data_IF_326280762825
#
_entry.id   IF_326280762825
#
_cell.length_a   1.000
_cell.length_b   1.000
_cell.length_c   1.000
_cell.angle_alpha   90.00
_cell.angle_beta   90.00
_cell.angle_gamma   90.00
#
_symmetry.space_group_name_H-M   'P 1'
#
loop_
_entity.id
_entity.type
_entity.pdbx_description
1 polymer ?
#
# COMPACT_ATOMS: atom_id res chain seq x y z
N UNK A 1 17.93 -2.16 32.11
CA UNK A 1 17.69 -0.97 31.49
C UNK A 1 15.96 -1.30 30.93
N UNK A 2 15.31 -0.93 31.75
CA UNK A 2 13.66 -1.06 30.77
C UNK A 2 13.98 -0.12 29.80
N UNK A 3 13.84 -1.24 28.21
CA UNK A 3 13.62 -0.86 27.22
C UNK A 3 12.34 -0.20 27.41
N UNK A 4 11.94 0.93 26.35
CA UNK A 4 10.91 1.62 26.85
C UNK A 4 9.87 0.92 25.57
N UNK A 5 9.21 0.62 25.38
CA UNK A 5 8.29 0.39 24.33
C UNK A 5 8.26 1.06 23.48
N UNK A 6 8.27 0.79 22.22
CA UNK A 6 8.01 1.93 20.86
C UNK A 6 6.54 1.85 20.09
N UNK A 7 6.11 3.29 20.74
CA UNK A 7 5.09 3.79 20.47
C UNK A 7 4.45 3.84 18.72
N UNK A 8 3.77 3.30 18.22
CA UNK A 8 3.40 3.48 16.91
C UNK A 8 1.75 4.44 16.68
N UNK A 9 1.99 5.66 15.99
CA UNK A 9 1.36 6.50 15.90
C UNK A 9 0.44 5.70 14.18
N UNK A 10 -1.34 4.68 15.05
CA UNK A 10 -1.56 3.91 13.98
C UNK A 10 -2.98 4.75 13.33
N UNK A 11 -2.95 5.17 11.81
CA UNK A 11 -4.31 5.49 11.28
C UNK A 11 -4.92 3.96 10.61
N UNK A 12 -6.05 3.36 10.75
CA UNK A 12 -6.87 2.80 10.32
C UNK A 12 -8.36 3.48 9.25
N UNK A 13 -7.80 2.99 7.50
CA UNK A 13 -8.93 3.80 7.23
C UNK A 13 -9.62 3.16 5.84
N UNK A 14 -10.78 2.71 6.63
CA UNK A 14 -11.45 1.62 5.84
C UNK A 14 -13.63 1.86 6.25
N UNK A 15 -13.81 1.73 5.05
CA UNK A 15 -15.56 1.76 5.22
C UNK A 15 -16.20 0.85 5.87
N UNK A 16 -15.20 0.18 5.83
CA UNK A 16 -15.97 -1.39 6.77
C UNK A 16 -15.20 -1.59 8.08
N UNK A 17 -16.68 -1.74 8.65
CA UNK A 17 -16.41 -1.51 10.22
C UNK A 17 -15.38 -3.14 10.94
N UNK A 18 -15.86 -3.97 10.27
CA UNK A 18 -15.45 -5.49 10.61
C UNK A 18 -14.03 -5.52 10.22
N UNK A 19 -13.29 -4.30 9.01
CA UNK A 19 -11.96 -4.34 8.53
C UNK A 19 -11.32 -3.63 9.82
N UNK A 20 -11.73 -2.47 9.98
CA UNK A 20 -10.81 -1.78 10.88
C UNK A 20 -10.79 -2.57 12.44
N UNK A 21 -11.52 -3.07 12.91
CA UNK A 21 -11.80 -4.37 13.96
C UNK A 21 -10.75 -5.22 13.73
N UNK A 22 -10.72 -5.77 12.87
CA UNK A 22 -9.91 -6.77 12.24
C UNK A 22 -8.35 -6.53 12.19
N UNK A 23 -8.23 -5.09 11.87
CA UNK A 23 -6.86 -4.31 11.93
C UNK A 23 -6.19 -4.18 13.40
N UNK A 24 -7.58 -3.94 14.44
CA UNK A 24 -7.50 -3.51 15.72
C UNK A 24 -6.93 -4.40 16.05
N UNK A 25 -7.67 -5.58 16.22
CA UNK A 25 -7.44 -6.75 17.20
C UNK A 25 -6.32 -7.24 16.58
N UNK A 26 -5.62 -7.70 16.12
CA UNK A 26 -4.12 -7.74 15.33
C UNK A 26 -3.20 -7.03 15.88
N UNK A 27 -3.50 -5.85 15.82
CA UNK A 27 -2.16 -4.78 16.75
C UNK A 27 -2.27 -5.03 18.11
N UNK A 28 -3.71 -5.10 18.68
CA UNK A 28 -3.42 -5.25 20.35
C UNK A 28 -2.98 -6.64 20.94
N UNK A 29 -3.27 -7.60 19.65
CA UNK A 29 -2.76 -9.25 19.48
C UNK A 29 -1.30 -8.61 20.03
N UNK A 30 -0.54 -8.37 19.15
CA UNK A 30 0.41 -8.44 18.68
C UNK A 30 1.66 -6.85 19.67
N UNK A 31 0.57 -6.44 20.33
CA UNK A 31 1.09 -5.69 21.11
C UNK A 31 0.95 -6.36 23.06
N UNK A 32 -0.11 -7.14 23.22
CA UNK A 32 0.20 -7.81 24.23
C UNK A 32 1.50 -9.11 24.03
N UNK A 33 1.86 -9.55 22.78
CA UNK A 33 2.79 -10.80 22.90
C UNK A 33 4.16 -10.35 22.10
N UNK A 34 4.38 -8.70 22.56
CA UNK A 34 5.70 -8.20 22.24
C UNK A 34 6.24 -7.15 23.10
N UNK A 35 5.85 -7.25 24.10
CA UNK A 35 5.92 -5.90 25.01
C UNK A 35 7.18 -4.88 24.39
N UNK A 36 7.37 -4.96 23.29
CA UNK A 36 8.37 -4.07 23.07
C UNK A 36 7.59 -2.68 21.80
N UNK A 37 6.03 -3.39 21.35
CA UNK A 37 5.77 -2.71 20.63
C UNK A 37 4.25 -2.17 21.40
N UNK A 38 4.16 -0.88 20.78
CA UNK A 38 2.61 0.22 21.64
C UNK A 38 2.39 0.59 20.36
N UNK A 39 0.42 0.67 20.36
CA UNK A 39 0.02 1.13 19.36
C UNK A 39 -0.74 2.13 19.63
N UNK A 40 -1.16 3.43 18.91
CA UNK A 40 -1.84 4.58 19.45
C UNK A 40 -2.67 4.46 18.33
N UNK A 41 -3.87 4.02 18.27
CA UNK A 41 -4.60 3.44 17.22
C UNK A 41 -5.84 5.12 16.95
N UNK A 42 -5.53 5.29 15.56
CA UNK A 42 -6.97 6.15 15.39
C UNK A 42 -7.73 5.64 13.95
N UNK A 43 -9.29 5.65 14.23
CA UNK A 43 -9.59 5.53 12.42
C UNK A 43 -10.61 6.18 11.96
N UNK A 44 -10.79 6.12 11.13
CA UNK A 44 -11.66 6.63 9.89
C UNK A 44 -12.44 5.71 8.63
N UNK A 45 -13.41 6.37 8.53
CA UNK A 45 -14.26 5.59 7.68
C UNK A 45 -14.27 6.01 6.15
N UNK A 46 -13.37 6.97 5.91
CA UNK A 46 -13.32 8.40 4.57
C UNK A 46 -12.59 9.01 4.39
N UNK A 47 -12.42 9.24 3.44
CA UNK A 47 -11.13 10.37 2.88
C UNK A 47 -11.34 11.48 3.75
N UNK A 48 -12.58 11.88 4.23
CA UNK A 48 -12.67 13.21 4.68
C UNK A 48 -12.34 13.00 6.17
N UNK A 49 -12.70 11.70 6.55
CA UNK A 49 -12.22 11.43 8.07
C UNK A 49 -10.84 11.46 8.20
N UNK A 50 -10.00 10.40 7.44
CA UNK A 50 -8.65 10.60 7.60
C UNK A 50 -7.66 11.90 7.39
N UNK A 51 -8.57 12.67 6.64
CA UNK A 51 -7.45 14.54 6.52
C UNK A 51 -7.77 15.13 7.28
N UNK A 52 -9.18 14.81 8.28
CA UNK A 52 -9.48 15.68 9.33
C UNK A 52 -8.45 15.79 10.63
N UNK A 53 -8.06 13.90 10.39
CA UNK A 53 -7.17 13.20 11.61
C UNK A 53 -6.02 13.73 11.56
N UNK A 54 -5.40 13.38 10.25
CA UNK A 54 -3.65 13.87 9.79
C UNK A 54 -3.68 15.44 9.86
N UNK A 55 -4.73 16.51 9.77
CA UNK A 55 -4.45 17.59 10.10
C UNK A 55 -4.38 18.05 11.63
N UNK A 56 -4.14 17.09 12.28
CA UNK A 56 -3.86 16.72 13.72
C UNK A 56 -2.48 16.76 14.05
N UNK A 57 -2.24 15.81 13.32
CA UNK A 57 -0.67 15.30 12.89
C UNK A 57 0.16 16.74 12.53
N UNK A 58 1.24 17.17 14.18
CA UNK A 58 1.78 18.24 13.92
C UNK A 58 3.52 17.53 13.70
N UNK A 59 4.60 18.32 13.50
CA UNK A 59 6.03 17.96 13.26
C UNK A 59 6.56 17.32 15.22
N UNK A 60 5.51 17.25 16.07
CA UNK A 60 6.24 16.71 17.33
C UNK A 60 5.32 15.32 17.26
N UNK A 61 4.77 14.98 16.27
CA UNK A 61 3.42 13.56 16.43
C UNK A 61 3.27 13.62 14.97
N UNK A 62 4.35 12.14 14.88
CA UNK A 62 4.39 10.94 13.38
C UNK A 62 3.20 10.89 13.03
N UNK A 63 2.92 10.48 12.11
CA UNK A 63 2.17 9.27 11.55
C UNK A 63 3.31 7.74 11.22
N UNK A 64 2.86 6.53 12.08
CA UNK A 64 4.04 5.95 12.04
C UNK A 64 3.47 4.38 10.94
N UNK A 65 2.39 4.36 10.80
CA UNK A 65 2.11 3.63 10.25
C UNK A 65 0.26 3.55 9.82
N UNK A 66 -0.21 3.63 8.97
CA UNK A 66 -1.32 3.61 7.92
C UNK A 66 -2.15 2.35 6.95
N UNK A 67 -2.77 1.92 7.90
CA UNK A 67 -4.23 0.60 7.05
C UNK A 67 -4.73 1.61 6.05
N UNK A 68 -4.57 1.44 4.63
CA UNK A 68 -5.55 2.11 3.52
C UNK A 68 -6.13 1.09 2.97
N UNK A 69 -7.62 1.49 2.93
CA UNK A 69 -8.55 0.91 1.80
C UNK A 69 -8.34 1.80 0.29
N UNK A 70 -8.09 1.25 -0.88
CA UNK A 70 -8.01 1.87 -1.83
C UNK A 70 -9.68 1.69 -2.53
N UNK A 71 -10.42 1.33 -1.82
CA UNK A 71 -11.76 1.11 -2.09
C UNK A 71 -12.83 2.34 -1.50
N UNK A 72 -12.38 3.41 -1.25
CA UNK A 72 -13.16 4.43 -0.09
C UNK A 72 -13.81 4.91 -1.52
N UNK A 73 -15.45 5.47 -0.83
CA UNK A 73 -16.06 6.31 -1.67
C UNK A 73 -15.15 7.95 -1.63
N UNK A 74 -15.55 8.05 -3.41
CA UNK A 74 -14.93 9.39 -3.52
C UNK A 74 -15.75 10.70 -2.76
N UNK A 75 -14.38 11.44 -2.22
CA UNK A 75 -14.75 12.76 -1.41
C UNK A 75 -14.64 14.06 -2.74
N UNK A 76 -15.73 14.43 -3.06
CA UNK A 76 -15.99 15.57 -4.03
C UNK A 76 -15.38 16.65 -2.96
N UNK A 77 -15.64 17.04 -1.97
CA UNK A 77 -14.95 18.33 -1.01
C UNK A 77 -13.52 18.27 -1.07
N UNK A 78 -12.82 16.90 -0.57
CA UNK A 78 -11.12 16.99 -0.64
C UNK A 78 -10.78 16.84 -2.93
N UNK A 79 -11.96 16.49 -3.65
CA UNK A 79 -11.11 16.25 -4.84
C UNK A 79 -10.79 14.89 -4.73
N UNK A 80 -11.16 14.19 -4.24
CA UNK A 80 -10.30 12.57 -4.35
C UNK A 80 -11.40 11.84 -4.70
N UNK A 81 -11.06 10.77 -5.86
CA UNK A 81 -12.13 9.69 -6.34
C UNK A 81 -12.03 8.60 -5.47
N UNK A 82 -10.76 7.89 -4.51
CA UNK A 82 -10.51 6.94 -4.27
C UNK A 82 -9.68 7.36 -3.11
N UNK A 83 -9.56 5.78 -2.10
CA UNK A 83 -8.26 5.55 -1.27
C UNK A 83 -6.50 5.80 -1.73
N UNK A 84 -6.56 5.84 -3.09
CA UNK A 84 -5.57 6.11 -4.17
C UNK A 84 -4.90 7.19 -3.85
N UNK A 85 -6.04 8.22 -4.16
CA UNK A 85 -5.68 9.58 -3.95
C UNK A 85 -5.06 9.77 -2.49
N UNK A 86 -6.07 9.62 -1.70
CA UNK A 86 -5.77 9.39 -0.27
C UNK A 86 -4.17 8.97 0.29
N UNK A 87 -3.96 8.16 -0.61
CA UNK A 87 -2.48 7.38 -0.62
C UNK A 87 -1.26 7.59 -0.67
N UNK A 88 -1.69 8.72 -2.01
CA UNK A 88 -0.45 9.57 -2.63
C UNK A 88 0.01 10.23 -1.55
N UNK A 89 -1.28 11.67 -1.13
CA UNK A 89 -1.41 12.51 -0.38
C UNK A 89 -0.64 11.87 0.96
N UNK A 90 -0.74 10.70 1.66
CA UNK A 90 -0.43 10.75 3.03
C UNK A 90 1.34 9.99 2.71
N UNK A 91 1.54 9.25 1.71
CA UNK A 91 3.58 9.45 1.41
C UNK A 91 3.70 10.63 0.87
N UNK A 92 3.38 11.93 0.34
CA UNK A 92 3.87 12.79 0.12
C UNK A 92 4.36 13.60 1.57
N UNK A 93 2.76 13.67 2.61
CA UNK A 93 2.75 14.32 3.58
C UNK A 93 4.00 14.02 5.20
N UNK A 94 3.54 12.59 5.08
CA UNK A 94 3.92 11.15 5.60
C UNK A 94 4.76 10.31 4.93
N UNK A 95 6.18 11.03 4.53
CA UNK A 95 6.95 10.15 3.85
C UNK A 95 7.96 8.79 4.55
N UNK A 96 7.98 9.18 5.80
CA UNK A 96 8.21 7.73 7.08
C UNK A 96 7.03 6.74 7.13
N UNK A 97 6.03 7.14 6.86
CA UNK A 97 4.85 6.19 7.76
C UNK A 97 4.77 4.56 6.60
N UNK A 98 4.86 3.94 7.43
CA UNK A 98 4.51 2.34 6.75
C UNK A 98 3.20 2.37 6.42
N UNK A 99 2.86 2.27 4.90
CA UNK A 99 1.74 1.76 4.65
C UNK A 99 1.43 0.64 4.58
N UNK A 100 0.33 -0.15 5.11
CA UNK A 100 -0.76 -1.51 4.45
C UNK A 100 -1.21 -0.97 3.58
N UNK A 101 -1.41 -1.53 2.37
CA UNK A 101 -2.55 -0.84 1.17
C UNK A 101 -3.41 -2.33 1.96
N UNK A 102 -4.66 -2.03 2.16
CA UNK A 102 -5.54 -3.65 2.16
C UNK A 102 -7.09 -3.16 1.65
N UNK A 103 -6.95 -4.24 -0.13
CA UNK A 103 -8.29 -3.79 -0.55
C UNK A 103 -8.39 -4.68 -1.01
N UNK A 104 -9.72 -4.86 -2.07
CA UNK A 104 -10.47 -6.20 -2.26
C UNK A 104 -10.19 -6.03 -3.58
N UNK A 105 -9.71 -5.64 -4.68
CA UNK A 105 -9.28 -5.09 -5.75
C UNK A 105 -8.24 -5.96 -6.04
N UNK A 106 -8.37 -6.80 -7.24
CA UNK A 106 -7.51 -7.81 -7.54
C UNK A 106 -6.67 -8.14 -8.93
N UNK A 107 -7.09 -6.77 -9.37
CA UNK A 107 -6.29 -6.71 -11.23
C UNK A 107 -5.48 -5.95 -11.32
N UNK A 108 -4.54 -7.20 -11.95
CA UNK A 108 -3.17 -6.56 -12.10
C UNK A 108 -2.83 -5.32 -12.49
N UNK A 109 -3.68 -4.35 -13.24
CA UNK A 109 -3.24 -3.00 -13.75
C UNK A 109 -3.32 -2.03 -12.35
N UNK A 110 -4.07 -2.48 -11.91
CA UNK A 110 -4.41 -1.61 -10.58
C UNK A 110 -3.81 -1.96 -9.15
N UNK A 111 -3.16 -3.23 -9.48
CA UNK A 111 -1.95 -3.22 -8.15
C UNK A 111 -1.08 -2.82 -8.84
N UNK A 112 0.13 -2.50 -9.95
CA UNK A 112 0.30 -1.73 -10.50
C UNK A 112 0.92 -0.41 -10.17
N UNK A 113 -0.43 0.40 -10.40
CA UNK A 113 -0.39 1.47 -10.25
C UNK A 113 -0.38 1.71 -8.87
N UNK A 114 -1.16 0.86 -7.98
CA UNK A 114 -0.44 0.99 -6.36
C UNK A 114 0.83 1.13 -5.90
N UNK A 115 1.63 0.19 -6.63
CA UNK A 115 2.76 -0.05 -6.75
C UNK A 115 3.76 1.48 -6.85
N UNK A 116 3.49 1.63 -8.29
CA UNK A 116 4.16 2.53 -8.89
C UNK A 116 3.99 4.04 -7.43
N UNK A 117 2.44 4.31 -7.71
CA UNK A 117 2.29 5.65 -7.14
C UNK A 117 2.43 5.89 -5.65
N UNK A 118 2.03 4.59 -4.50
CA UNK A 118 2.12 4.36 -2.98
C UNK A 118 3.81 3.75 -3.01
N UNK A 119 4.10 3.01 -3.61
CA UNK A 119 5.26 2.38 -3.02
C UNK A 119 4.65 1.64 -1.14
N UNK A 120 4.10 0.79 -1.20
CA UNK A 120 3.42 0.32 0.38
C UNK A 120 4.20 -0.47 1.13
N UNK A 121 4.23 -0.46 2.16
CA UNK A 121 5.25 -1.32 2.60
C UNK A 121 4.76 -2.63 2.81
N UNK A 122 3.17 -2.54 3.02
CA UNK A 122 2.16 -4.10 3.05
C UNK A 122 1.12 -3.38 1.57
N UNK A 123 1.09 -4.83 1.27
CA UNK A 123 0.12 -5.10 0.32
C UNK A 123 -0.67 -6.32 0.52
N UNK A 124 -2.07 -6.05 0.75
CA UNK A 124 -2.37 -7.40 0.86
C UNK A 124 -4.25 -7.32 0.21
N UNK A 125 -4.39 -8.37 -0.73
CA UNK A 125 -5.89 -8.46 -1.05
C UNK A 125 -6.88 -9.03 0.20
N UNK A 126 -7.80 -8.74 0.82
CA UNK A 126 -8.45 -8.97 1.54
C UNK A 126 -9.29 -10.23 1.65
N UNK A 127 -9.19 -10.70 0.73
CA UNK A 127 -9.60 -12.28 0.74
C UNK A 127 -8.39 -12.97 0.86
N UNK A 128 -7.11 -12.55 0.55
CA UNK A 128 -5.93 -13.63 0.48
C UNK A 128 -5.18 -13.83 2.11
N UNK A 129 -6.11 -13.03 2.78
CA UNK A 129 -5.61 -13.25 4.88
C UNK A 129 -6.98 -13.21 5.63
N UNK A 130 -6.44 -14.46 6.69
CA UNK A 130 -7.39 -14.52 8.03
C UNK A 130 -6.69 -13.86 8.84
N UNK A 131 -7.26 -14.27 9.86
CA UNK A 131 -6.93 -13.60 11.63
C UNK A 131 -5.08 -13.78 11.79
N UNK A 132 -4.99 -15.10 11.49
CA UNK A 132 -3.32 -15.44 11.74
C UNK A 132 -2.17 -14.86 10.62
N UNK A 133 -2.75 -15.13 10.05
CA UNK A 133 -1.59 -14.88 8.21
C UNK A 133 -1.84 -13.11 8.36
N UNK A 134 -2.81 -12.11 9.08
CA UNK A 134 -2.66 -11.01 9.24
C UNK A 134 -2.07 -10.48 10.77
N UNK A 135 -1.87 -10.92 11.51
CA UNK A 135 -0.49 -10.91 12.67
C UNK A 135 0.54 -11.33 12.32
N UNK A 136 0.90 -11.80 11.17
CA UNK A 136 2.29 -12.51 10.87
C UNK A 136 2.57 -11.42 9.56
N UNK A 137 1.89 -10.79 8.85
CA UNK A 137 2.01 -9.88 7.66
C UNK A 137 2.24 -8.55 8.63
N UNK A 138 1.47 -8.56 9.31
CA UNK A 138 1.76 -6.95 10.59
C UNK A 138 3.18 -6.96 11.15
N UNK A 139 3.73 -8.19 11.53
CA UNK A 139 4.75 -8.24 12.08
C UNK A 139 5.74 -7.93 11.04
N UNK A 140 5.64 -8.57 9.93
CA UNK A 140 6.58 -8.71 9.13
C UNK A 140 6.86 -7.21 8.84
N UNK A 141 5.40 -6.41 7.96
CA UNK A 141 5.79 -5.11 7.89
C UNK A 141 6.28 -4.35 8.95
N UNK A 142 6.29 -4.46 10.39
CA UNK A 142 6.99 -3.81 11.27
C UNK A 142 8.52 -4.11 11.50
N UNK A 143 8.52 -5.29 11.16
CA UNK A 143 10.23 -5.20 11.55
C UNK A 143 11.05 -5.37 10.30
N UNK A 144 10.65 -6.08 8.90
CA UNK A 144 11.02 -6.38 7.95
C UNK A 144 10.40 -6.34 6.51
N UNK A 145 9.88 -4.81 6.26
CA UNK A 145 9.03 -4.83 5.19
C UNK A 145 9.87 -5.30 4.07
N UNK A 146 9.26 -5.25 3.00
CA UNK A 146 7.96 -5.30 2.68
C UNK A 146 7.13 -7.23 2.62
N UNK A 147 5.77 -6.72 3.11
CA UNK A 147 4.55 -7.71 2.74
C UNK A 147 3.69 -7.89 1.74
N UNK A 148 3.66 -8.51 0.77
CA UNK A 148 2.64 -8.87 -0.28
C UNK A 148 2.19 -10.37 -0.64
N UNK A 149 0.93 -9.78 -0.59
CA UNK A 149 0.65 -11.06 -0.38
C UNK A 149 0.04 -12.31 -1.41
N UNK A 150 -0.50 -13.33 -1.41
CA UNK A 150 -0.38 -13.93 -2.60
C UNK A 150 -0.50 -13.68 -4.24
N UNK A 151 -1.86 -12.97 -4.08
CA UNK A 151 -2.57 -12.41 -5.73
C UNK A 151 -1.81 -10.95 -6.19
N UNK A 152 -1.17 -10.16 -5.15
CA UNK A 152 -0.21 -9.40 -5.05
C UNK A 152 1.43 -9.51 -5.82
N UNK A 153 1.71 -10.61 -5.70
CA UNK A 153 3.07 -11.75 -5.80
C UNK A 153 2.69 -11.71 -7.00
N UNK A 154 1.81 -12.70 -7.55
CA UNK A 154 1.21 -13.18 -8.73
C UNK A 154 1.40 -12.23 -9.89
N UNK A 155 0.34 -10.50 -9.03
CA UNK A 155 0.49 -9.46 -10.19
C UNK A 155 1.95 -9.45 -10.56
N UNK A 156 2.61 -9.00 -9.44
CA UNK A 156 3.98 -8.29 -9.77
C UNK A 156 4.74 -9.15 -10.55
N UNK A 157 4.70 -10.55 -10.41
CA UNK A 157 5.33 -11.42 -11.61
C UNK A 157 5.03 -11.74 -13.11
N UNK A 158 3.74 -11.35 -12.93
CA UNK A 158 3.02 -10.43 -14.19
C UNK A 158 3.93 -9.73 -15.22
N UNK A 159 3.56 -8.95 -14.34
CA UNK A 159 4.69 -7.53 -14.72
C UNK A 159 5.55 -7.55 -14.74
N UNK A 160 6.57 -8.14 -14.08
CA UNK A 160 8.27 -8.34 -14.36
C UNK A 160 8.05 -9.04 -15.86
N UNK A 161 7.17 -10.48 -16.20
CA UNK A 161 7.00 -11.16 -17.25
C UNK A 161 6.82 -10.44 -18.49
N UNK A 162 5.49 -9.66 -18.58
CA UNK A 162 5.46 -8.47 -19.34
C UNK A 162 7.00 -7.49 -19.54
N UNK A 163 7.19 -6.63 -18.97
CA UNK A 163 8.28 -5.83 -19.43
C UNK A 163 9.64 -6.87 -19.77
N UNK A 164 9.77 -7.71 -19.53
CA UNK A 164 10.58 -8.15 -19.93
C UNK A 164 10.67 -8.31 -21.53
N UNK A 165 9.22 -9.06 -21.90
CA UNK A 165 9.05 -8.96 -23.40
C UNK A 165 8.82 -7.85 -24.14
N UNK A 166 8.23 -6.38 -23.40
CA UNK A 166 8.54 -5.14 -23.62
C UNK A 166 9.83 -4.69 -24.15
N UNK A 167 11.10 -5.29 -23.39
CA UNK A 167 12.66 -4.83 -23.11
C UNK A 167 12.87 -5.97 -25.09
N UNK A 168 12.41 -7.06 -25.17
CA UNK A 168 12.81 -7.85 -26.27
C UNK A 168 12.27 -6.77 -27.20
N UNK A 169 11.32 -6.65 -27.57
CA UNK A 169 10.68 -6.14 -28.27
C UNK A 169 10.97 -4.36 -28.83
N UNK A 170 11.50 -3.65 -27.36
CA UNK A 170 12.80 -2.36 -27.75
C UNK A 170 14.00 -2.79 -28.37
N UNK A 171 14.41 -3.82 -27.60
CA UNK A 171 15.57 -4.08 -28.53
C UNK A 171 16.08 -4.53 -29.93
N UNK A 172 14.53 -5.19 -30.33
CA UNK A 172 14.63 -5.50 -31.81
C UNK A 172 14.20 -4.44 -32.52
N UNK A 173 13.43 -3.53 -32.13
CA UNK A 173 12.71 -2.19 -32.41
C UNK A 173 14.49 -1.19 -32.54
N UNK A 174 15.30 -1.06 -31.56
CA UNK A 174 16.51 -0.40 -31.62
C UNK A 174 17.41 -1.22 -32.59
N UNK A 175 17.50 -2.27 -32.81
CA UNK A 175 18.21 -3.15 -33.80
C UNK A 175 18.04 -2.93 -35.14
N UNK A 176 16.31 -2.68 -35.51
CA UNK A 176 15.99 -1.81 -36.97
C UNK A 176 16.50 -0.50 -37.14
N UNK A 177 16.54 0.17 -35.90
CA UNK A 177 16.56 1.47 -36.33
C UNK A 177 18.35 1.82 -36.73
N UNK A 178 18.63 0.89 -36.11
CA UNK A 178 20.39 0.76 -35.83
C UNK A 178 21.10 0.37 -37.36
N UNK A 179 20.17 -0.42 -38.33
CA UNK A 179 20.30 -0.57 -39.56
C UNK A 179 19.80 0.17 -40.42
N UNK A 180 19.03 1.38 -40.66
CA UNK A 180 18.84 2.50 -40.67
C UNK A 180 17.41 2.43 -41.38
N UNK A 181 17.02 1.38 -40.80
CA UNK A 181 15.18 0.84 -41.07
C UNK A 181 14.49 2.16 -40.84
N UNK A 182 13.31 2.94 -41.61
CA UNK A 182 12.63 4.13 -41.21
C UNK A 182 11.54 3.77 -40.52
N UNK A 183 11.25 4.42 -39.88
CA UNK A 183 10.07 4.03 -38.67
C UNK A 183 8.41 3.64 -39.77
N UNK A 184 8.55 4.58 -40.69
CA UNK A 184 7.19 4.26 -41.72
C UNK A 184 7.85 2.20 -42.53
N UNK A 185 9.12 1.82 -42.63
CA UNK A 185 8.98 0.73 -43.11
C UNK A 185 8.75 -0.66 -41.68
N UNK A 186 8.94 -0.39 -40.57
CA UNK A 186 9.08 -1.18 -39.61
C UNK A 186 7.55 -1.53 -39.48
N UNK A 187 7.32 -3.49 -39.09
CA UNK A 187 6.29 -3.98 -39.69
C UNK A 187 5.16 -3.65 -38.84
N UNK A 188 4.04 -3.57 -38.83
CA UNK A 188 3.00 -3.05 -37.43
C UNK A 188 2.92 -4.30 -36.88
N UNK A 189 3.07 -3.56 -35.71
CA UNK A 189 3.18 -4.83 -34.23
C UNK A 189 2.25 -4.67 -33.39
#
# INVERSE_FOLDING_TARGET
LIMEAKEYNTLIIDDHPLIIEAFRNALLHIAKTTEELEFSITEATSCDTAQHIMERYNPHKTLDLVFLDIKLPPSPTLGMLSGEDLGLEIREKHPQAKIVVATTFNDNYRIQNIFRNINPEGFVIKSDIDTETLVAALMEVLLDPPYYSKTVLQAIRKYISHDYLLDKWDRHLLYELSQGTKMKELPDL
#
